data_IF_297845412302
#
_entry.id   IF_297845412302
#
_cell.length_a   1.000
_cell.length_b   1.000
_cell.length_c   1.000
_cell.angle_alpha   90.00
_cell.angle_beta   90.00
_cell.angle_gamma   90.00
#
_symmetry.space_group_name_H-M   'P 1'
#
loop_
_entity.id
_entity.type
_entity.pdbx_description
1 polymer ?
#
# COMPACT_ATOMS: atom_id res chain seq x y z
N UNK A 1 -13.86 49.97 -5.66
CA UNK A 1 -14.45 49.05 -5.27
C UNK A 1 -14.34 47.61 -6.00
N UNK A 2 -13.65 46.64 -4.95
CA UNK A 2 -13.41 45.11 -5.59
C UNK A 2 -14.46 44.62 -6.25
N UNK A 3 -14.70 43.85 -6.90
CA UNK A 3 -16.06 43.24 -8.02
C UNK A 3 -16.23 41.75 -6.29
N UNK A 4 -17.89 42.06 -6.20
CA UNK A 4 -18.00 41.40 -5.63
C UNK A 4 -18.33 39.88 -6.27
N UNK A 5 -17.52 38.93 -5.78
CA UNK A 5 -17.53 37.50 -5.94
C UNK A 5 -19.08 37.32 -5.83
N UNK A 6 -19.31 36.73 -6.71
CA UNK A 6 -20.79 35.44 -7.15
C UNK A 6 -20.88 34.30 -5.59
N UNK A 7 -21.65 33.99 -5.62
CA UNK A 7 -21.42 32.19 -4.82
C UNK A 7 -21.14 31.36 -5.82
N UNK A 8 -20.81 31.56 -7.22
CA UNK A 8 -20.85 30.49 -8.56
C UNK A 8 -19.63 30.35 -8.53
N UNK A 9 -18.62 31.40 -7.97
CA UNK A 9 -17.54 32.04 -8.06
C UNK A 9 -16.45 31.44 -6.92
N UNK A 10 -17.23 30.71 -5.98
CA UNK A 10 -16.66 30.19 -4.95
C UNK A 10 -16.91 28.58 -4.94
N UNK A 11 -17.45 28.51 -5.58
CA UNK A 11 -17.48 26.73 -6.28
C UNK A 11 -16.47 26.10 -7.03
N UNK A 12 -15.28 25.50 -6.48
CA UNK A 12 -14.30 25.16 -7.23
C UNK A 12 -14.49 23.04 -7.38
N UNK A 13 -15.37 22.67 -8.46
CA UNK A 13 -15.02 21.19 -8.95
C UNK A 13 -13.44 21.12 -8.86
N UNK A 14 -13.08 20.00 -8.53
CA UNK A 14 -11.49 19.67 -8.92
C UNK A 14 -11.64 18.38 -8.52
N UNK A 15 -11.74 17.31 -9.83
CA UNK A 15 -11.23 16.42 -10.71
C UNK A 15 -10.04 15.65 -10.05
N UNK A 16 -9.97 14.89 -9.89
CA UNK A 16 -8.08 14.20 -9.52
C UNK A 16 -8.66 12.61 -10.59
N UNK A 17 -8.23 12.33 -11.59
CA UNK A 17 -7.84 11.57 -12.59
C UNK A 17 -6.70 10.00 -12.36
N UNK A 18 -6.77 9.43 -12.71
CA UNK A 18 -5.64 8.56 -13.04
C UNK A 18 -5.14 8.48 -11.80
N UNK A 19 -5.38 8.01 -10.28
CA UNK A 19 -4.60 7.76 -9.61
C UNK A 19 -4.27 5.95 -9.43
N UNK A 20 -3.67 5.56 -9.67
CA UNK A 20 -2.97 4.37 -9.83
C UNK A 20 -2.47 3.92 -8.51
N UNK A 21 -2.71 4.20 -7.34
CA UNK A 21 -2.24 4.24 -6.02
C UNK A 21 -3.11 3.43 -5.15
N UNK A 22 -2.83 2.81 -3.99
CA UNK A 22 -3.68 1.84 -2.93
C UNK A 22 -3.77 2.78 -1.84
N UNK A 23 -2.64 3.69 -1.27
CA UNK A 23 -2.68 4.57 0.08
C UNK A 23 -3.99 5.69 -0.19
N UNK A 24 -4.22 5.48 0.60
CA UNK A 24 -5.86 6.18 0.88
C UNK A 24 -5.15 7.85 1.21
N UNK A 25 -4.07 7.42 1.96
CA UNK A 25 -3.16 9.12 3.13
C UNK A 25 -2.94 10.24 1.19
N UNK A 26 -2.32 9.48 0.64
CA UNK A 26 -1.66 10.02 -0.75
C UNK A 26 -2.98 10.69 -1.58
N UNK A 27 -4.10 10.07 -1.49
CA UNK A 27 -5.38 10.77 -2.04
C UNK A 27 -6.02 12.07 -1.57
N UNK A 28 -5.93 11.64 -0.26
CA UNK A 28 -6.54 12.71 0.70
C UNK A 28 -5.51 13.70 1.24
N UNK A 29 -4.06 14.06 0.86
CA UNK A 29 -3.36 14.45 0.70
C UNK A 29 -2.63 15.62 -0.68
N UNK A 30 -3.33 15.46 -1.59
CA UNK A 30 -3.41 15.78 -2.94
C UNK A 30 -4.72 16.71 -2.52
N UNK A 31 -5.63 16.44 -1.94
CA UNK A 31 -6.74 17.49 -1.63
C UNK A 31 -6.33 18.76 -0.75
N UNK A 32 -5.39 18.34 0.40
CA UNK A 32 -4.74 19.68 0.96
C UNK A 32 -4.34 20.48 0.45
N UNK A 33 -3.41 20.62 -0.90
CA UNK A 33 -2.65 21.48 -1.28
C UNK A 33 -3.57 21.94 -2.77
N UNK A 34 -4.97 21.92 -2.62
CA UNK A 34 -6.24 22.24 -3.60
C UNK A 34 -6.81 23.16 -2.64
N UNK A 35 -7.31 22.83 -1.54
CA UNK A 35 -7.93 23.74 -0.68
C UNK A 35 -7.17 25.11 0.22
N UNK A 36 -7.82 25.69 -0.51
CA UNK A 36 -6.95 27.07 -0.12
C UNK A 36 -7.97 27.65 0.48
N UNK A 37 -8.16 28.13 2.38
CA UNK A 37 -9.07 29.01 2.94
C UNK A 37 -9.15 29.93 2.54
N UNK A 38 -9.58 31.01 2.23
CA UNK A 38 -10.07 32.63 2.18
C UNK A 38 -10.81 32.93 3.29
N UNK A 39 -10.81 34.00 3.50
CA UNK A 39 -11.24 34.96 4.63
C UNK A 39 -12.98 34.36 5.32
N UNK A 40 -13.77 33.68 4.48
CA UNK A 40 -15.12 33.12 4.85
C UNK A 40 -15.14 31.69 5.27
N UNK A 41 -16.55 31.41 5.80
CA UNK A 41 -16.50 29.86 6.00
C UNK A 41 -16.26 28.87 4.93
N UNK A 42 -16.02 27.48 5.00
CA UNK A 42 -15.73 27.08 3.70
C UNK A 42 -16.75 25.24 3.57
N UNK A 43 -18.05 25.36 3.13
CA UNK A 43 -18.76 24.22 3.21
C UNK A 43 -18.04 23.15 2.03
N UNK A 44 -17.50 22.16 2.83
CA UNK A 44 -16.55 21.20 2.11
C UNK A 44 -18.02 19.86 2.13
N UNK A 45 -17.91 19.22 0.66
CA UNK A 45 -18.15 17.97 0.63
C UNK A 45 -16.87 17.15 -0.05
N UNK A 46 -16.89 16.48 0.07
CA UNK A 46 -15.82 15.08 -0.76
C UNK A 46 -16.73 14.43 -0.99
N UNK A 47 -16.94 13.37 -2.64
CA UNK A 47 -17.08 12.64 -3.21
C UNK A 47 -16.15 11.67 -3.61
N UNK A 48 -15.87 10.60 -3.10
CA UNK A 48 -14.33 10.11 -3.88
C UNK A 48 -15.46 8.58 -4.86
N UNK A 49 -14.92 8.15 -6.06
CA UNK A 49 -15.55 7.17 -6.71
C UNK A 49 -14.74 6.88 -7.36
N UNK A 50 -14.58 4.82 -7.02
CA UNK A 50 -13.93 4.53 -7.11
C UNK A 50 -14.17 3.57 -8.41
N UNK A 51 -13.44 2.90 -9.14
CA UNK A 51 -13.39 2.12 -10.15
C UNK A 51 -12.75 1.31 -10.23
N UNK A 52 -13.57 -0.25 -10.22
CA UNK A 52 -12.24 -1.50 -10.39
C UNK A 52 -12.94 -2.09 -11.57
N UNK A 53 -11.73 -2.76 -12.03
CA UNK A 53 -12.24 -3.84 -13.45
C UNK A 53 -11.53 -5.19 -12.81
N UNK A 54 -12.43 -6.30 -13.16
CA UNK A 54 -12.13 -7.24 -13.24
C UNK A 54 -11.53 -7.95 -14.02
N UNK A 55 -10.32 -9.00 -13.88
CA UNK A 55 -9.77 -9.46 -15.07
C UNK A 55 -10.84 -10.47 -15.69
N UNK A 56 -11.47 -11.14 -14.75
CA UNK A 56 -11.95 -12.61 -15.28
C UNK A 56 -13.42 -12.02 -16.46
N UNK A 57 -14.18 -11.04 -15.75
CA UNK A 57 -15.46 -10.92 -16.76
C UNK A 57 -15.70 -9.30 -17.13
N UNK A 58 -14.54 -8.57 -17.40
CA UNK A 58 -14.46 -7.44 -17.50
C UNK A 58 -15.73 -6.67 -16.87
N UNK A 59 -16.10 -6.72 -16.36
CA UNK A 59 -16.93 -6.09 -14.99
C UNK A 59 -16.94 -5.30 -14.37
N UNK A 60 -17.55 -4.02 -14.65
CA UNK A 60 -17.21 -2.48 -13.48
C UNK A 60 -18.01 -2.40 -12.78
N UNK A 61 -17.06 -2.48 -11.55
CA UNK A 61 -17.90 -2.51 -9.99
C UNK A 61 -17.49 -0.68 -9.99
N UNK A 62 -18.56 -0.07 -9.58
CA UNK A 62 -18.24 1.20 -9.19
C UNK A 62 -18.40 1.35 -7.72
N UNK A 63 -17.78 1.62 -6.69
CA UNK A 63 -17.96 2.47 -5.45
C UNK A 63 -17.43 3.82 -5.29
N UNK A 64 -18.92 3.90 -4.36
CA UNK A 64 -19.04 5.46 -3.88
C UNK A 64 -18.54 5.75 -2.56
N UNK A 65 -17.33 6.62 -1.95
CA UNK A 65 -17.48 7.10 -0.32
C UNK A 65 -17.89 8.48 -0.47
N UNK A 66 -18.97 8.92 0.20
CA UNK A 66 -19.36 10.20 0.68
C UNK A 66 -19.50 10.83 2.15
N UNK A 67 -18.42 11.65 2.30
CA UNK A 67 -19.00 12.60 3.23
C UNK A 67 -19.68 13.54 3.75
N UNK A 68 -20.73 13.66 4.64
CA UNK A 68 -21.41 14.70 4.72
C UNK A 68 -20.86 16.22 4.66
N UNK A 69 -21.57 16.86 4.37
CA UNK A 69 -20.64 18.53 3.98
C UNK A 69 -20.43 18.99 5.25
N UNK A 70 -19.81 19.71 5.37
CA UNK A 70 -19.09 20.14 6.93
C UNK A 70 -18.53 21.13 6.57
N UNK A 71 -18.56 22.11 7.74
CA UNK A 71 -18.06 24.24 7.66
C UNK A 71 -16.59 23.80 8.25
N UNK A 72 -15.74 24.30 7.43
CA UNK A 72 -14.88 24.59 7.84
C UNK A 72 -14.57 26.26 7.87
N UNK A 73 -14.07 26.61 9.37
CA UNK A 73 -13.94 28.12 9.33
C UNK A 73 -12.41 28.70 9.54
N UNK A 74 -11.55 28.25 9.61
CA UNK A 74 -9.80 28.43 9.88
C UNK A 74 -8.97 27.26 9.55
N UNK A 75 -7.61 27.80 9.57
CA UNK A 75 -6.35 26.60 9.20
C UNK A 75 -6.56 25.34 10.03
N UNK A 76 -6.39 26.05 11.40
CA UNK A 76 -6.69 24.88 12.20
C UNK A 76 -7.39 23.83 12.27
N UNK A 77 -9.19 24.29 12.18
CA UNK A 77 -9.85 22.97 11.79
C UNK A 77 -9.65 22.32 10.49
N UNK A 78 -9.20 22.58 9.55
CA UNK A 78 -8.47 22.28 8.07
C UNK A 78 -8.18 20.93 8.36
N UNK A 79 -7.04 21.38 9.45
CA UNK A 79 -6.05 19.97 9.88
C UNK A 79 -6.52 18.87 10.04
N UNK A 80 -8.30 19.58 10.88
CA UNK A 80 -8.44 18.70 12.18
C UNK A 80 -9.82 17.43 10.99
N UNK A 81 -10.21 18.63 10.25
CA UNK A 81 -11.36 18.26 9.26
C UNK A 81 -10.29 16.88 8.21
N UNK A 82 -9.18 17.06 7.70
CA UNK A 82 -8.53 16.50 7.22
C UNK A 82 -8.09 14.99 7.93
N UNK A 83 -8.01 14.86 9.22
CA UNK A 83 -7.68 13.64 9.86
C UNK A 83 -9.00 13.10 10.33
N UNK A 84 -10.17 13.73 10.69
CA UNK A 84 -11.31 13.04 10.42
C UNK A 84 -11.69 12.18 9.27
N UNK A 85 -11.40 13.49 8.05
CA UNK A 85 -11.52 12.59 6.61
C UNK A 85 -10.39 11.37 6.50
N UNK A 86 -9.76 11.71 6.77
CA UNK A 86 -8.72 10.47 7.17
C UNK A 86 -9.28 9.25 7.16
N UNK A 87 -9.66 9.26 8.95
CA UNK A 87 -10.03 8.31 9.57
C UNK A 87 -11.17 7.60 9.12
N UNK A 88 -12.45 7.96 8.95
CA UNK A 88 -13.33 7.53 8.17
C UNK A 88 -13.51 6.94 6.85
N UNK A 89 -12.41 8.04 5.90
CA UNK A 89 -12.25 6.78 4.85
C UNK A 89 -11.53 5.53 5.12
N UNK A 90 -10.29 5.47 5.75
CA UNK A 90 -9.93 4.33 6.24
C UNK A 90 -11.46 3.41 6.52
N UNK A 91 -12.20 3.83 8.04
CA UNK A 91 -12.67 3.16 8.59
C UNK A 91 -13.84 2.33 7.14
N UNK A 92 -13.97 3.09 6.02
CA UNK A 92 -14.99 3.15 5.09
C UNK A 92 -13.92 1.77 3.96
N UNK A 93 -12.88 1.67 3.39
CA UNK A 93 -12.27 0.88 3.16
C UNK A 93 -12.11 -0.16 3.70
N UNK A 94 -11.77 -0.34 4.78
CA UNK A 94 -11.96 -1.30 5.80
C UNK A 94 -13.62 -2.22 5.54
N UNK A 95 -14.71 -1.66 5.50
CA UNK A 95 -16.07 -2.27 5.61
C UNK A 95 -16.28 -2.58 4.04
N UNK A 96 -15.55 -1.97 3.10
CA UNK A 96 -15.52 -2.24 1.71
C UNK A 96 -14.72 -3.62 1.08
N UNK A 97 -13.33 -3.92 2.36
CA UNK A 97 -12.97 -4.88 1.81
C UNK A 97 -13.85 -6.09 2.95
N UNK A 98 -14.62 -5.86 4.17
CA UNK A 98 -15.25 -7.00 4.84
C UNK A 98 -15.93 -7.39 4.02
N UNK A 99 -16.61 -6.65 2.75
CA UNK A 99 -17.88 -7.26 2.32
C UNK A 99 -17.61 -8.44 1.40
N UNK A 100 -16.16 -8.87 0.95
CA UNK A 100 -15.54 -9.76 0.09
C UNK A 100 -15.90 -9.40 -1.18
N UNK A 101 -15.53 -8.20 -1.56
CA UNK A 101 -15.85 -7.24 -2.50
C UNK A 101 -14.94 -7.98 -4.08
N UNK A 102 -13.91 -8.98 -3.33
CA UNK A 102 -12.34 -9.53 -4.00
C UNK A 102 -11.37 -8.38 -4.59
N UNK A 103 -12.09 -7.30 -4.22
CA UNK A 103 -10.09 -6.29 -4.05
C UNK A 103 -10.05 -6.15 -2.54
N UNK A 104 -8.79 -5.70 -2.62
CA UNK A 104 -7.68 -5.90 -1.60
C UNK A 104 -6.66 -4.43 -1.46
N UNK A 105 -7.35 -3.19 -0.57
CA UNK A 105 -6.71 -2.02 -0.51
C UNK A 105 -5.06 -2.31 0.59
N UNK A 106 -4.43 -2.74 0.12
CA UNK A 106 -2.85 -3.06 0.53
C UNK A 106 -1.81 -1.92 1.02
N UNK A 107 -1.53 -1.57 1.37
CA UNK A 107 -0.31 -1.23 1.82
C UNK A 107 1.09 -1.86 1.80
N UNK A 108 1.28 -2.50 0.89
CA UNK A 108 2.63 -3.37 0.50
C UNK A 108 4.11 -2.76 0.90
N UNK A 109 4.54 -3.15 2.12
CA UNK A 109 5.99 -1.97 2.42
C UNK A 109 7.00 -2.65 1.18
N UNK A 110 6.98 -3.82 0.86
CA UNK A 110 7.90 -4.16 -0.08
C UNK A 110 6.81 -5.01 -1.35
N UNK A 111 7.19 -4.57 -2.46
CA UNK A 111 6.37 -4.97 -3.85
C UNK A 111 7.72 -6.03 -4.15
N UNK A 112 7.26 -6.75 -5.02
CA UNK A 112 8.22 -7.32 -6.25
C UNK A 112 7.51 -7.64 -7.29
N UNK A 113 7.62 -6.86 -8.40
CA UNK A 113 7.46 -6.91 -9.77
C UNK A 113 8.10 -8.03 -10.63
N UNK A 114 7.98 -8.74 -10.99
CA UNK A 114 8.56 -10.06 -12.35
C UNK A 114 8.03 -10.06 -13.47
N UNK A 115 8.90 -10.04 -14.26
CA UNK A 115 8.36 -10.68 -15.80
C UNK A 115 9.68 -11.90 -15.86
N UNK A 116 8.49 -13.11 -16.58
CA UNK A 116 9.91 -13.79 -17.59
C UNK A 116 9.67 -13.51 -18.99
N UNK A 117 11.33 -13.60 -20.02
CA UNK A 117 11.06 -14.25 -21.27
C UNK A 117 11.27 -15.77 -21.42
N UNK A 118 10.55 -16.36 -22.47
CA UNK A 118 11.40 -17.47 -22.54
C UNK A 118 11.91 -17.73 -24.42
N UNK A 119 11.99 -18.73 -24.59
CA UNK A 119 12.60 -18.85 -25.87
C UNK A 119 11.50 -19.84 -26.50
N UNK A 120 10.74 -20.48 -27.89
CA UNK A 120 10.50 -21.35 -28.62
C UNK A 120 11.64 -22.71 -28.85
N UNK A 121 11.73 -23.49 -28.14
CA UNK A 121 12.71 -24.32 -28.74
C UNK A 121 12.19 -25.54 -29.26
N UNK A 122 12.55 -26.00 -30.33
CA UNK A 122 11.93 -26.96 -31.50
C UNK A 122 12.05 -28.49 -30.59
N UNK A 123 10.62 -28.92 -30.75
CA UNK A 123 10.92 -30.36 -30.01
C UNK A 123 10.80 -31.70 -31.22
N UNK A 124 12.28 -32.40 -30.95
CA UNK A 124 12.02 -33.73 -31.64
C UNK A 124 10.94 -34.51 -31.03
N UNK A 125 10.30 -34.98 -31.82
CA UNK A 125 8.77 -35.93 -31.58
C UNK A 125 9.08 -36.99 -32.92
N UNK A 126 8.61 -38.41 -32.04
CA UNK A 126 8.62 -39.69 -33.33
C UNK A 126 7.42 -39.59 -34.45
N UNK A 127 7.75 -40.08 -34.72
CA UNK A 127 6.66 -40.74 -35.93
C UNK A 127 5.29 -40.91 -35.42
N UNK A 128 4.32 -40.50 -35.64
CA UNK A 128 3.16 -40.57 -35.14
C UNK A 128 2.30 -41.82 -35.81
N UNK A 129 1.23 -42.89 -34.58
CA UNK A 129 0.58 -43.98 -35.20
C UNK A 129 0.04 -43.51 -36.64
N UNK A 130 -0.13 -43.77 -37.78
CA UNK A 130 -1.23 -43.24 -38.80
C UNK A 130 -2.83 -43.82 -38.37
N UNK A 131 -3.22 -45.24 -37.76
CA UNK A 131 -4.56 -45.75 -37.95
C UNK A 131 -4.91 -44.85 -35.94
N UNK A 132 -4.53 -43.57 -35.88
CA UNK A 132 -4.78 -42.99 -34.05
C UNK A 132 -5.08 -41.42 -34.45
N UNK A 133 -5.63 -40.82 -33.85
CA UNK A 133 -5.79 -39.52 -33.80
C UNK A 133 -4.99 -39.10 -33.04
N UNK A 134 -3.38 -38.32 -33.29
CA UNK A 134 -2.24 -37.57 -32.38
C UNK A 134 -2.20 -35.91 -32.30
N UNK A 135 -1.72 -35.60 -31.36
CA UNK A 135 -0.85 -34.21 -31.54
C UNK A 135 0.07 -34.24 -31.37
N UNK A 136 1.04 -32.86 -31.68
CA UNK A 136 2.10 -33.17 -32.03
C UNK A 136 2.68 -32.09 -31.71
N UNK A 137 3.12 -32.10 -30.46
CA UNK A 137 3.66 -31.16 -29.58
C UNK A 137 5.16 -30.29 -31.21
N UNK A 138 5.50 -29.18 -31.08
CA UNK A 138 6.21 -28.89 -31.99
C UNK A 138 7.62 -28.08 -31.24
N UNK A 139 6.95 -27.80 -30.87
CA UNK A 139 8.63 -26.75 -29.61
C UNK A 139 7.68 -26.43 -28.12
N UNK A 140 8.60 -26.47 -27.26
CA UNK A 140 8.28 -25.93 -25.85
C UNK A 140 8.94 -24.56 -25.59
N UNK A 141 8.22 -23.92 -24.51
CA UNK A 141 8.73 -22.61 -24.09
C UNK A 141 10.28 -23.12 -22.84
N UNK A 142 11.01 -22.55 -23.12
CA UNK A 142 12.27 -22.65 -21.96
C UNK A 142 12.28 -21.46 -21.41
N UNK A 143 12.78 -20.80 -20.65
CA UNK A 143 12.97 -19.73 -19.51
C UNK A 143 14.24 -19.41 -20.00
N UNK A 144 14.39 -17.85 -20.62
CA UNK A 144 16.13 -17.60 -20.98
C UNK A 144 16.24 -16.45 -20.06
N UNK A 145 15.65 -15.61 -19.63
CA UNK A 145 15.73 -14.30 -18.91
C UNK A 145 14.44 -13.97 -17.83
N UNK A 146 14.64 -13.27 -17.21
CA UNK A 146 13.86 -12.57 -16.04
C UNK A 146 14.10 -10.73 -16.03
N UNK A 147 13.18 -9.84 -15.35
CA UNK A 147 13.64 -8.83 -15.11
C UNK A 147 12.42 -8.51 -13.74
N UNK A 148 13.18 -8.04 -12.81
CA UNK A 148 12.51 -7.94 -11.55
C UNK A 148 12.48 -6.38 -10.86
N UNK A 149 11.71 -5.50 -10.67
CA UNK A 149 11.33 -4.69 -10.03
C UNK A 149 10.71 -4.53 -8.60
N UNK A 150 11.79 -4.62 -7.79
CA UNK A 150 11.39 -4.10 -6.26
C UNK A 150 11.41 -3.38 -5.67
N UNK A 151 10.06 -2.72 -5.18
CA UNK A 151 9.47 -1.40 -4.53
C UNK A 151 9.30 -1.45 -2.92
N UNK A 152 10.16 -0.48 -2.74
CA UNK A 152 9.61 -0.24 -0.67
C UNK A 152 9.57 1.44 -0.95
N UNK A 153 8.71 1.29 -0.19
CA UNK A 153 8.35 2.61 0.85
C UNK A 153 9.67 2.99 2.31
N UNK A 154 9.86 2.01 2.05
CA UNK A 154 11.33 2.42 3.24
C UNK A 154 12.86 2.11 2.74
N UNK A 155 13.32 3.36 2.07
CA UNK A 155 14.34 3.21 1.51
C UNK A 155 15.96 2.70 2.42
N UNK A 156 15.21 3.49 3.35
CA UNK A 156 16.41 2.61 4.95
C UNK A 156 16.33 1.75 5.23
N UNK A 157 15.11 0.75 4.77
CA UNK A 157 15.38 -0.77 5.17
C UNK A 157 15.93 -1.26 3.83
N UNK A 158 14.84 -0.89 2.53
CA UNK A 158 15.50 -1.47 1.42
C UNK A 158 14.96 -0.39 0.22
N UNK A 159 16.22 -0.06 -0.57
CA UNK A 159 16.20 1.18 -1.74
C UNK A 159 15.29 0.07 -2.79
N UNK A 160 14.91 0.96 -3.44
CA UNK A 160 13.86 0.23 -4.30
C UNK A 160 14.92 0.28 -5.81
N UNK A 161 15.17 -0.64 -6.39
CA UNK A 161 15.99 -1.32 -7.31
C UNK A 161 15.22 -2.52 -8.29
N UNK A 162 15.90 -2.03 -9.83
CA UNK A 162 15.40 -3.13 -10.53
C UNK A 162 16.76 -4.05 -10.87
N UNK A 163 15.97 -5.64 -10.69
CA UNK A 163 17.27 -6.22 -11.42
C UNK A 163 17.02 -7.29 -12.64
N UNK A 164 18.42 -7.73 -13.11
CA UNK A 164 17.46 -8.44 -14.57
C UNK A 164 18.56 -9.15 -15.01
N UNK A 165 18.09 -10.36 -15.55
CA UNK A 165 19.17 -11.56 -15.31
C UNK A 165 19.18 -12.52 -16.97
N UNK A 166 19.98 -12.36 -18.04
CA UNK A 166 19.87 -13.50 -18.92
C UNK A 166 20.95 -14.94 -18.75
N UNK A 167 20.28 -15.66 -19.50
CA UNK A 167 21.31 -16.93 -19.72
C UNK A 167 20.78 -18.25 -19.31
N UNK A 168 21.64 -19.21 -18.61
CA UNK A 168 21.45 -20.18 -17.98
C UNK A 168 20.71 -20.67 -16.91
N UNK A 169 19.90 -21.67 -16.66
CA UNK A 169 19.40 -21.21 -15.14
C UNK A 169 18.61 -20.60 -14.54
N UNK A 170 17.94 -19.79 -15.29
CA UNK A 170 17.12 -18.49 -15.20
C UNK A 170 16.58 -18.76 -13.74
N UNK A 171 15.82 -19.27 -14.04
CA UNK A 171 14.48 -19.74 -12.58
C UNK A 171 15.55 -20.02 -11.24
N UNK A 172 16.62 -20.63 -11.07
CA UNK A 172 17.37 -21.12 -9.86
C UNK A 172 18.07 -19.48 -9.68
N UNK A 173 18.30 -18.57 -10.78
CA UNK A 173 19.13 -17.42 -10.04
C UNK A 173 18.06 -16.49 -9.58
N UNK A 174 16.92 -16.57 -10.11
CA UNK A 174 15.95 -15.67 -9.56
C UNK A 174 15.38 -16.14 -8.38
N UNK A 175 15.19 -17.48 -7.67
CA UNK A 175 14.67 -17.83 -6.72
C UNK A 175 15.93 -17.20 -5.59
N UNK A 176 16.97 -17.58 -5.92
CA UNK A 176 18.71 -17.20 -4.87
C UNK A 176 18.01 -15.68 -4.85
N UNK A 177 18.32 -15.02 -5.86
CA UNK A 177 18.02 -13.43 -5.76
C UNK A 177 16.83 -13.18 -5.10
N UNK A 178 15.39 -13.94 -5.18
CA UNK A 178 14.33 -13.14 -4.28
C UNK A 178 14.72 -13.47 -2.51
N UNK A 179 15.17 -15.06 -2.44
CA UNK A 179 15.80 -15.10 -1.14
C UNK A 179 16.72 -14.70 -0.43
N UNK A 180 17.85 -13.69 -1.13
CA UNK A 180 18.58 -13.35 -1.09
C UNK A 180 18.07 -11.26 -0.24
N UNK A 181 16.83 -11.12 -1.20
CA UNK A 181 16.45 -9.86 -1.14
C UNK A 181 15.87 -9.53 0.19
N UNK A 182 15.03 -10.98 0.35
CA UNK A 182 14.37 -11.57 1.53
C UNK A 182 15.28 -11.55 3.12
N UNK A 183 16.35 -11.96 2.82
CA UNK A 183 17.28 -12.07 4.04
C UNK A 183 17.57 -10.60 4.18
N UNK A 184 17.89 -10.07 3.18
CA UNK A 184 18.49 -8.64 3.73
C UNK A 184 17.46 -8.22 3.92
N UNK A 185 15.98 -7.64 3.77
CA UNK A 185 15.16 -7.21 4.12
C UNK A 185 14.64 -7.08 5.40
N UNK A 186 14.44 -8.75 5.56
CA UNK A 186 14.36 -9.39 7.26
C UNK A 186 15.47 -8.83 8.33
N UNK A 187 16.72 -9.10 7.89
CA UNK A 187 18.09 -8.59 8.18
C UNK A 187 17.98 -6.78 9.02
N UNK A 188 18.00 -6.43 7.68
CA UNK A 188 17.67 -4.70 7.78
C UNK A 188 15.98 -4.44 8.92
N UNK A 189 14.67 -5.14 8.63
CA UNK A 189 14.17 -5.05 9.47
C UNK A 189 14.19 -5.29 10.98
N UNK A 190 15.13 -6.61 11.28
CA UNK A 190 15.56 -6.54 12.68
C UNK A 190 16.42 -5.80 13.68
N UNK A 191 17.17 -5.38 12.36
CA UNK A 191 18.68 -4.46 13.21
C UNK A 191 18.19 -3.14 12.22
N UNK A 192 17.61 -2.72 12.27
CA UNK A 192 17.01 -1.10 11.96
C UNK A 192 16.64 -0.87 13.27
N UNK A 193 17.75 -0.65 14.13
CA UNK A 193 17.85 -0.02 15.55
C UNK A 193 16.85 1.89 15.72
N UNK A 194 16.07 1.56 14.83
CA UNK A 194 15.34 3.33 14.98
C UNK A 194 15.30 3.19 16.81
N UNK A 195 15.82 3.83 17.77
CA UNK A 195 16.57 3.56 18.92
C UNK A 195 15.08 3.31 19.67
N UNK A 196 15.93 3.03 21.09
CA UNK A 196 13.89 2.70 21.57
C UNK A 196 13.09 3.96 21.80
N UNK A 197 11.86 3.62 22.29
CA UNK A 197 10.92 4.37 21.42
C UNK A 197 11.23 5.61 22.58
N UNK A 198 11.27 6.71 22.15
CA UNK A 198 11.52 7.77 22.77
C UNK A 198 10.30 8.56 23.74
N UNK A 199 9.89 7.47 24.65
CA UNK A 199 8.97 8.11 25.65
C UNK A 199 8.68 9.30 26.29
N UNK A 200 7.49 9.74 25.93
CA UNK A 200 7.51 11.20 26.70
C UNK A 200 7.44 10.81 28.32
N UNK A 201 7.17 11.98 29.14
CA UNK A 201 7.57 11.52 30.39
C UNK A 201 5.95 11.00 30.61
N UNK A 202 4.80 11.11 30.47
CA UNK A 202 3.75 10.59 30.71
C UNK A 202 3.69 9.08 30.64
N UNK A 203 4.64 8.51 28.99
CA UNK A 203 4.59 7.21 28.83
C UNK A 203 5.38 6.56 29.60
N UNK A 204 6.81 7.14 29.92
CA UNK A 204 7.84 6.36 30.96
C UNK A 204 7.10 6.22 32.10
N UNK A 205 5.93 6.90 32.43
CA UNK A 205 5.50 6.99 34.03
C UNK A 205 4.84 5.88 33.80
N UNK A 206 3.77 5.76 32.96
CA UNK A 206 2.52 4.48 32.65
C UNK A 206 3.49 3.28 32.59
N UNK A 207 4.63 2.95 31.90
CA UNK A 207 5.21 2.23 31.93
C UNK A 207 6.36 1.12 32.63
N UNK A 208 6.67 2.36 33.67
CA UNK A 208 7.43 2.05 35.66
C UNK A 208 5.79 1.67 36.13
N UNK A 209 4.74 2.22 36.04
CA UNK A 209 4.01 2.01 37.24
C UNK A 209 3.05 0.72 36.37
N UNK A 210 3.13 0.17 35.58
CA UNK A 210 2.48 -1.32 34.87
C UNK A 210 2.84 -2.42 35.61
N UNK A 211 1.53 -2.83 36.09
CA UNK A 211 2.19 -3.98 37.10
C UNK A 211 1.90 -5.70 36.34
N UNK A 212 1.43 -5.22 34.91
CA UNK A 212 0.49 -6.36 34.51
C UNK A 212 1.04 -5.94 32.74
N UNK A 213 1.09 -7.14 31.83
CA UNK A 213 1.05 -7.31 30.63
C UNK A 213 -0.18 -6.40 29.83
N UNK A 214 0.14 -5.28 29.13
CA UNK A 214 -1.33 -5.77 28.17
C UNK A 214 -1.85 -6.10 26.97
N UNK A 215 -0.70 -7.64 26.64
CA UNK A 215 -1.21 -8.15 25.73
C UNK A 215 -1.79 -9.42 26.66
N UNK A 216 -1.27 -9.59 27.60
CA UNK A 216 -1.91 -11.15 28.22
C UNK A 216 -2.34 -11.16 29.43
N UNK A 217 -2.70 -9.42 30.47
CA UNK A 217 -3.24 -9.67 31.52
C UNK A 217 -2.45 -10.51 32.81
N UNK A 218 -1.00 -10.76 32.40
CA UNK A 218 -1.06 -11.56 33.49
C UNK A 218 0.42 -10.37 34.07
N UNK A 219 0.64 -10.59 35.66
CA UNK A 219 1.47 -9.69 36.16
C UNK A 219 3.23 -10.09 35.97
N UNK A 220 3.75 -8.82 36.06
CA UNK A 220 4.87 -8.61 35.50
C UNK A 220 6.08 -9.64 36.72
N UNK A 221 6.57 -10.51 36.08
CA UNK A 221 7.91 -11.23 36.95
C UNK A 221 8.79 -9.72 37.11
N UNK A 222 10.00 -10.05 38.56
CA UNK A 222 11.07 -8.87 38.43
C UNK A 222 11.63 -8.62 37.27
N UNK A 223 11.61 -7.64 36.73
CA UNK A 223 12.72 -6.56 35.80
C UNK A 223 12.30 -7.18 34.45
N UNK A 224 11.33 -8.39 34.15
CA UNK A 224 10.64 -8.12 32.73
C UNK A 224 9.73 -7.58 31.83
N UNK A 225 10.00 -6.29 32.36
CA UNK A 225 8.98 -5.02 31.46
C UNK A 225 9.95 -5.09 29.98
N UNK A 226 9.42 -5.10 28.84
CA UNK A 226 9.78 -4.93 27.50
C UNK A 226 9.48 -3.65 26.79
N UNK A 227 10.16 -2.46 26.29
CA UNK A 227 8.90 -1.80 25.67
C UNK A 227 8.98 -2.18 24.24
N UNK A 228 7.77 -2.61 24.10
CA UNK A 228 7.40 -2.92 22.93
C UNK A 228 7.44 -1.68 21.42
N UNK A 229 7.55 -1.84 20.29
CA UNK A 229 7.47 -1.03 19.50
C UNK A 229 7.60 -1.93 17.82
N UNK A 230 6.73 -0.61 16.89
CA UNK A 230 7.07 -1.29 15.74
C UNK A 230 8.27 -0.91 15.00
N UNK A 231 8.85 -2.25 14.48
CA UNK A 231 10.39 -1.83 13.77
C UNK A 231 10.03 -1.46 12.85
N UNK A 232 9.14 -0.86 11.88
CA UNK A 232 9.15 0.04 10.65
C UNK A 232 8.62 1.71 11.15
N UNK A 233 7.47 1.29 12.11
CA UNK A 233 6.99 3.29 12.16
C UNK A 233 7.58 3.69 13.26
N UNK A 234 8.19 2.87 14.10
CA UNK A 234 8.56 3.77 15.06
C UNK A 234 7.45 4.04 16.41
N UNK A 235 6.28 3.83 16.38
CA UNK A 235 5.37 4.44 17.08
C UNK A 235 5.27 2.75 18.21
N UNK A 236 5.13 3.12 18.91
CA UNK A 236 4.54 2.53 20.20
C UNK A 236 3.20 2.05 20.08
N UNK A 237 2.72 1.03 20.44
CA UNK A 237 1.33 0.34 20.57
C UNK A 237 1.01 0.41 22.01
#
# INVERSE_FOLDING_TARGET
>A
MAPKKTFEDIISETTIDDIEEPDATKYINLLKDKIVIDQFPLKIKIIITSEFKTPIAFDRIESHYSNPAKVVLTQNNLSKFYDDLIDKFKAWVDQFQERGSGFDFNDYLFVIYCDFEACNIPMQSCTPDPDKSYTKPISKQEINSYGMYVHSDYPEIYKSQYFHYDGDDVVKKYVEKIMSIFKKITYNIKHNKKDKPILNKYEEDEFQEATECYICGKEFEENNKVREHDHLLLNIL
#
